data_IF_038459401566
#
_entry.id   IF_038459401566
#
_cell.length_a   1.000
_cell.length_b   1.000
_cell.length_c   1.000
_cell.angle_alpha   90.00
_cell.angle_beta   90.00
_cell.angle_gamma   90.00
#
_symmetry.space_group_name_H-M   'P 1'
#
loop_
_entity.id
_entity.type
_entity.pdbx_description
1 polymer ?
#
# COMPACT_ATOMS: atom_id res chain seq x y z
N UNK A 1 -13.07 3.64 11.96
CA UNK A 1 -11.64 3.97 11.20
C UNK A 1 -10.52 3.41 10.59
N UNK A 2 -9.89 3.63 9.55
CA UNK A 2 -9.23 3.03 8.81
C UNK A 2 -7.92 3.30 8.50
N UNK A 3 -6.89 2.28 8.35
CA UNK A 3 -5.65 3.04 8.50
C UNK A 3 -5.27 2.36 7.19
N UNK A 4 -4.53 3.24 6.01
CA UNK A 4 -3.42 2.42 5.08
C UNK A 4 -1.93 2.78 5.17
N UNK A 5 -1.77 1.25 4.79
CA UNK A 5 -0.08 1.72 4.66
C UNK A 5 0.15 1.19 3.56
N UNK A 6 1.60 1.92 2.51
CA UNK A 6 2.14 1.36 1.41
C UNK A 6 3.20 1.79 1.45
N UNK A 7 4.17 0.82 0.61
CA UNK A 7 5.12 0.53 0.67
C UNK A 7 5.61 0.43 -0.56
N UNK A 8 6.11 1.27 -0.81
CA UNK A 8 6.83 1.14 -2.78
C UNK A 8 7.92 0.66 -2.56
N UNK A 9 7.99 -0.34 -3.48
CA UNK A 9 9.04 -0.68 -3.48
C UNK A 9 9.71 -0.36 -5.46
N UNK A 10 10.83 -0.68 -5.62
CA UNK A 10 11.35 -0.23 -7.35
C UNK A 10 12.60 -0.95 -7.52
N UNK A 11 12.72 -1.33 -8.85
CA UNK A 11 13.65 -2.16 -10.10
C UNK A 11 13.52 -1.63 -11.25
N UNK A 12 14.57 -1.62 -11.56
CA UNK A 12 15.52 -1.35 -13.03
C UNK A 12 14.56 -2.60 -14.49
N UNK A 13 14.70 -3.70 -13.59
CA UNK A 13 14.63 -4.72 -14.44
C UNK A 13 13.87 -6.18 -13.72
N UNK A 14 13.03 -6.59 -13.89
CA UNK A 14 12.49 -7.74 -13.91
C UNK A 14 13.39 -9.25 -13.23
N UNK A 15 14.88 -9.12 -13.42
CA UNK A 15 15.65 -9.93 -13.10
C UNK A 15 16.66 -9.61 -12.00
N UNK A 16 16.07 -8.40 -11.41
CA UNK A 16 16.60 -7.55 -10.26
C UNK A 16 15.44 -7.38 -8.97
N UNK A 17 16.28 -8.00 -8.09
CA UNK A 17 15.50 -8.00 -6.83
C UNK A 17 14.84 -5.73 -6.40
N UNK A 18 13.56 -6.30 -6.14
CA UNK A 18 13.22 -4.96 -5.65
C UNK A 18 13.64 -4.27 -4.04
N UNK A 19 14.02 -3.50 -4.44
CA UNK A 19 14.35 -2.59 -3.11
C UNK A 19 12.75 -1.84 -3.15
N UNK A 20 12.61 -1.06 -1.47
CA UNK A 20 11.81 -0.41 -0.81
C UNK A 20 12.23 0.81 -1.00
N UNK A 21 11.92 1.73 -1.19
CA UNK A 21 11.98 2.98 -1.44
C UNK A 21 11.34 4.37 -0.45
N UNK A 22 10.12 4.25 -0.23
CA UNK A 22 8.89 4.52 0.40
C UNK A 22 7.86 3.96 1.50
N UNK A 23 7.60 4.53 2.60
CA UNK A 23 6.81 3.85 2.80
C UNK A 23 6.05 5.23 4.01
N UNK A 24 4.91 4.82 3.84
CA UNK A 24 3.66 5.76 4.62
C UNK A 24 2.40 5.61 5.35
N UNK A 25 1.51 6.04 6.11
CA UNK A 25 0.81 5.22 6.79
C UNK A 25 -0.15 6.47 6.88
N UNK A 26 -1.26 6.35 6.47
CA UNK A 26 -2.46 7.39 6.50
C UNK A 26 -3.73 6.87 7.07
N UNK A 27 -4.49 7.52 8.34
CA UNK A 27 -5.46 7.81 8.88
C UNK A 27 -6.51 7.72 7.75
N UNK A 28 -7.82 7.62 7.77
CA UNK A 28 -9.29 7.75 7.20
C UNK A 28 -10.56 7.24 7.61
N UNK A 29 -11.22 8.18 7.62
CA UNK A 29 -12.70 8.11 8.66
C UNK A 29 -13.38 6.59 8.16
N UNK A 30 -13.42 6.61 6.82
CA UNK A 30 -14.54 5.61 6.25
C UNK A 30 -13.77 4.92 5.12
N UNK A 31 -14.66 3.31 4.40
CA UNK A 31 -13.66 3.07 3.36
C UNK A 31 -13.75 3.62 2.11
N UNK A 32 -14.72 4.76 2.23
CA UNK A 32 -14.73 5.60 0.80
C UNK A 32 -13.63 6.50 0.77
N UNK A 33 -13.08 7.03 2.15
CA UNK A 33 -12.32 7.86 1.87
C UNK A 33 -10.40 6.26 1.48
N UNK A 34 -10.59 5.75 2.06
CA UNK A 34 -9.56 4.87 1.53
C UNK A 34 -9.61 4.27 -0.19
N UNK A 35 -10.85 3.98 -0.85
CA UNK A 35 -10.74 4.36 -1.99
C UNK A 35 -10.24 5.31 -2.57
N UNK A 36 -11.24 6.68 -2.06
CA UNK A 36 -10.52 8.15 -3.04
C UNK A 36 -9.05 8.17 -2.75
N UNK A 37 -7.94 8.06 -1.72
CA UNK A 37 -7.12 8.10 -1.68
C UNK A 37 -6.05 7.04 -2.69
N UNK A 38 -6.56 6.23 -2.70
CA UNK A 38 -5.96 5.40 -3.80
C UNK A 38 -6.18 5.55 -5.43
N UNK A 39 -7.17 6.00 -5.29
CA UNK A 39 -7.76 6.76 -6.98
C UNK A 39 -6.75 8.08 -7.11
N UNK A 40 -6.77 8.78 -6.27
CA UNK A 40 -6.04 10.12 -5.90
C UNK A 40 -4.31 9.68 -6.32
N UNK A 41 -4.19 8.63 -6.16
CA UNK A 41 -2.50 8.07 -6.06
C UNK A 41 -2.36 7.29 -7.54
N UNK A 42 -3.38 6.38 -8.01
CA UNK A 42 -3.22 5.52 -9.24
C UNK A 42 -3.59 5.82 -10.34
N UNK A 43 -4.32 7.19 -10.22
CA UNK A 43 -5.47 7.58 -11.10
C UNK A 43 -6.94 6.89 -11.12
N UNK A 44 -7.02 5.80 -10.78
CA UNK A 44 -8.01 4.90 -11.07
C UNK A 44 -7.80 3.65 -9.03
N UNK A 45 -8.60 3.36 -9.00
CA UNK A 45 -8.90 1.96 -8.00
C UNK A 45 -7.98 0.93 -8.54
N UNK A 46 -6.68 0.69 -8.05
CA UNK A 46 -6.43 -1.08 -8.12
C UNK A 46 -6.99 -2.01 -8.25
N UNK A 47 -6.64 -2.61 -8.95
CA UNK A 47 -7.03 -4.42 -9.04
C UNK A 47 -6.86 -5.55 -8.03
N UNK A 48 -6.43 -4.57 -7.22
CA UNK A 48 -5.86 -5.98 -5.84
C UNK A 48 -5.79 -6.96 -6.16
N UNK A 49 -4.77 -7.58 -7.18
CA UNK A 49 -5.32 -9.24 -8.03
C UNK A 49 -4.01 -9.78 -6.86
N UNK A 50 -3.26 -9.61 -6.46
CA UNK A 50 -1.90 -10.47 -5.56
C UNK A 50 -2.35 -9.81 -4.05
N UNK A 51 -3.43 -10.96 -3.12
CA UNK A 51 -3.58 -10.91 -1.94
C UNK A 51 -2.42 -10.98 -1.27
N UNK A 52 -2.46 -10.22 -0.08
CA UNK A 52 -1.36 -9.96 1.35
C UNK A 52 -2.53 -10.67 2.22
N UNK A 53 -1.56 -11.53 3.20
CA UNK A 53 -1.82 -12.21 4.07
C UNK A 53 -0.81 -12.20 4.90
N UNK A 54 -1.35 -11.80 6.32
CA UNK A 54 -0.47 -11.96 8.06
C UNK A 54 -1.01 -13.22 8.80
N UNK A 55 -0.05 -14.19 9.43
CA UNK A 55 -1.08 -15.02 10.27
C UNK A 55 -0.98 -14.28 11.47
N UNK A 56 -2.02 -14.55 12.49
CA UNK A 56 -2.50 -13.82 13.31
C UNK A 56 -1.61 -14.74 14.74
N UNK A 57 -1.51 -13.74 15.80
CA UNK A 57 -1.29 -14.35 16.98
C UNK A 57 -2.43 -15.81 17.38
N UNK A 58 -3.70 -16.40 16.86
CA UNK A 58 -4.12 -17.38 17.14
C UNK A 58 -3.40 -18.26 16.22
N UNK A 59 -2.76 -17.97 15.16
CA UNK A 59 -2.89 -18.98 13.79
C UNK A 59 -3.48 -19.19 12.77
N UNK A 60 -4.41 -17.94 12.46
CA UNK A 60 -5.26 -17.57 11.65
C UNK A 60 -4.75 -16.95 10.44
N UNK A 61 -4.84 -16.80 9.04
CA UNK A 61 -4.29 -16.61 7.93
C UNK A 61 -5.34 -15.73 7.69
N UNK A 62 -5.04 -14.23 7.97
CA UNK A 62 -6.09 -13.03 7.77
C UNK A 62 -5.47 -12.11 6.63
N UNK A 63 -6.19 -11.86 5.25
CA UNK A 63 -6.31 -10.98 3.95
C UNK A 63 -5.71 -9.43 5.02
N UNK A 64 -4.77 -9.15 4.66
CA UNK A 64 -4.34 -7.70 4.87
C UNK A 64 -4.47 -6.64 4.17
N UNK A 65 -4.22 -6.92 3.15
CA UNK A 65 -4.06 -5.94 1.65
C UNK A 65 -4.06 -7.07 0.31
N UNK A 66 -3.60 -5.96 -0.53
CA UNK A 66 -2.79 -6.89 -2.28
C UNK A 66 -1.60 -5.97 -2.53
N UNK A 67 -1.08 -6.20 -3.89
CA UNK A 67 -0.08 -6.11 -4.36
C UNK A 67 -0.46 -5.23 -5.77
N UNK A 68 0.24 -4.44 -6.06
CA UNK A 68 -0.51 -3.12 -6.95
C UNK A 68 0.78 -2.91 -7.78
N UNK A 69 1.16 -3.42 -8.90
CA UNK A 69 2.56 -3.15 -9.96
C UNK A 69 2.24 -2.44 -11.33
N UNK A 70 3.10 -1.36 -11.61
CA UNK A 70 2.73 -0.90 -12.59
C UNK A 70 4.27 -0.57 -13.26
N UNK A 71 4.57 0.30 -14.22
CA UNK A 71 5.72 1.02 -14.75
C UNK A 71 5.60 2.24 -14.60
N UNK A 72 6.26 2.41 -13.60
CA UNK A 72 6.34 4.29 -13.28
C UNK A 72 7.46 5.00 -13.49
N UNK A 73 7.73 6.01 -13.63
CA UNK A 73 8.30 7.06 -14.48
C UNK A 73 7.94 8.93 -13.87
N UNK A 74 9.25 9.14 -13.07
CA UNK A 74 9.19 10.32 -13.16
C UNK A 74 8.99 11.69 -14.69
N UNK A 75 7.65 11.82 -14.66
CA UNK A 75 7.43 12.93 -16.35
C UNK A 75 7.82 14.23 -15.93
N UNK A 76 8.40 14.65 -15.06
CA UNK A 76 8.85 16.33 -14.76
C UNK A 76 10.25 16.05 -15.05
N UNK A 77 11.46 15.50 -15.51
CA UNK A 77 12.56 15.07 -15.84
C UNK A 77 12.71 14.31 -16.69
N UNK A 78 11.62 13.53 -17.68
CA UNK A 78 11.74 12.71 -18.58
C UNK A 78 12.03 11.69 -18.54
N UNK A 79 12.75 10.93 -17.57
CA UNK A 79 13.36 9.85 -16.70
C UNK A 79 13.14 8.88 -17.31
N UNK A 80 14.14 7.82 -17.11
CA UNK A 80 13.92 6.34 -17.10
C UNK A 80 12.98 5.97 -16.38
N UNK A 81 11.88 4.77 -17.28
CA UNK A 81 10.99 4.20 -16.57
C UNK A 81 11.45 3.15 -15.26
N UNK A 82 11.11 2.88 -14.37
CA UNK A 82 11.35 1.98 -13.26
C UNK A 82 10.14 0.70 -13.07
N UNK A 83 10.11 -0.20 -12.75
CA UNK A 83 9.23 -1.47 -12.43
C UNK A 83 8.58 -1.25 -11.08
N UNK A 84 7.83 -0.78 -10.22
CA UNK A 84 7.14 -0.28 -9.31
C UNK A 84 6.25 -1.91 -8.53
N UNK A 85 6.18 -2.02 -7.31
CA UNK A 85 5.26 -2.61 -6.75
C UNK A 85 4.89 -2.63 -5.48
N UNK A 86 4.11 -1.95 -5.19
CA UNK A 86 3.24 -1.69 -3.76
C UNK A 86 2.44 -2.69 -3.13
N UNK A 87 3.15 -2.20 -2.13
CA UNK A 87 2.00 -3.33 -0.92
C UNK A 87 0.97 -2.75 -0.39
N UNK A 88 -0.07 -2.87 -0.66
CA UNK A 88 -1.12 -1.73 0.01
C UNK A 88 -1.71 -2.79 0.90
N UNK A 89 -1.53 -2.41 2.14
CA UNK A 89 -2.73 -2.94 3.37
C UNK A 89 -3.29 -1.89 3.98
N UNK A 90 -4.88 -2.27 4.24
CA UNK A 90 -5.60 -2.02 4.72
C UNK A 90 -6.76 -2.89 6.19
N UNK A 91 -6.36 -1.88 7.11
CA UNK A 91 -7.08 -2.11 8.75
C UNK A 91 -8.18 -1.11 9.05
N UNK A 92 -9.20 -2.15 9.69
CA UNK A 92 -10.07 -1.31 10.43
C UNK A 92 -9.31 -0.87 11.75
N UNK A 93 -9.36 0.22 12.04
CA UNK A 93 -8.35 0.54 13.74
C UNK A 93 -9.68 1.20 14.60
N UNK A 94 -9.72 0.17 16.04
CA UNK A 94 -10.46 1.08 16.85
C UNK A 94 -9.47 1.47 18.00
N UNK A 95 -9.23 3.27 18.19
CA UNK A 95 -8.71 3.62 18.88
C UNK A 95 -9.25 3.59 20.41
N UNK A 96 -8.25 3.23 21.47
CA UNK A 96 -8.84 3.82 23.16
C UNK A 96 -7.83 4.62 23.35
N UNK A 97 -8.62 5.85 24.32
CA UNK A 97 -7.51 7.13 24.26
C UNK A 97 -6.65 6.24 25.53
N UNK A 98 -5.50 6.53 25.39
CA UNK A 98 -4.43 5.99 26.57
C UNK A 98 -4.18 7.14 27.21
N UNK A 99 -5.13 7.18 28.56
CA UNK A 99 -4.34 8.38 30.09
C UNK A 99 -3.68 8.18 29.85
N UNK A 100 -2.66 9.23 29.42
CA UNK A 100 -1.36 9.74 29.92
C UNK A 100 -1.41 10.32 31.20
N UNK A 101 -0.56 9.30 32.46
CA UNK A 101 -1.12 9.30 33.89
C UNK A 101 0.71 10.37 34.74
#
# INVERSE_FOLDING_TARGET
>A
MYEIHITETARNSLKEEAHSFNSFRRELPDIDSVKGALIDMYGKLPKGRQKVYIDTLSGETQEVGFLHSFWNRDVSHNSKSWYQTDWISIYEVTRKPVKII
#
